data_IF_886534932665
#
_entry.id   IF_886534932665
#
_cell.length_a   1.000
_cell.length_b   1.000
_cell.length_c   1.000
_cell.angle_alpha   90.00
_cell.angle_beta   90.00
_cell.angle_gamma   90.00
#
_symmetry.space_group_name_H-M   'P 1'
#
loop_
_entity.id
_entity.type
_entity.pdbx_description
1 polymer ?
#
# COMPACT_ATOMS: atom_id res chain seq x y z
N UNK A 1 -9.97 -1.47 -7.28
CA UNK A 1 -9.20 -1.85 -6.17
C UNK A 1 -7.79 -1.99 -6.11
N UNK A 2 -7.23 -2.53 -6.80
CA UNK A 2 -5.94 -2.11 -7.67
C UNK A 2 -5.24 -0.48 -7.52
N UNK A 3 -6.16 0.29 -8.02
CA UNK A 3 -5.71 1.71 -8.04
C UNK A 3 -5.79 2.40 -7.22
N UNK A 4 -6.79 2.25 -6.14
CA UNK A 4 -6.64 2.85 -4.78
C UNK A 4 -5.84 2.17 -3.90
N UNK A 5 -5.19 1.34 -4.01
CA UNK A 5 -3.96 0.67 -3.37
C UNK A 5 -3.04 1.36 -3.84
N UNK A 6 -2.55 1.34 -5.27
CA UNK A 6 -1.75 1.71 -6.12
C UNK A 6 -1.33 3.30 -5.46
N UNK A 7 -2.69 3.93 -5.57
CA UNK A 7 -2.81 5.54 -5.32
C UNK A 7 -2.43 5.71 -3.95
N UNK A 8 -2.84 5.02 -2.67
CA UNK A 8 -1.96 4.97 -1.40
C UNK A 8 -0.58 4.55 -1.26
N UNK A 9 -0.26 3.52 -1.44
CA UNK A 9 0.96 3.61 -1.62
C UNK A 9 1.67 4.48 -2.22
N UNK A 10 1.64 5.02 -3.62
CA UNK A 10 2.30 6.73 -3.85
C UNK A 10 2.05 7.84 -3.32
N UNK A 11 1.28 8.20 -2.35
CA UNK A 11 0.84 9.00 -1.46
C UNK A 11 1.99 8.63 -0.19
N UNK A 12 2.03 7.36 0.26
CA UNK A 12 2.47 6.65 1.70
C UNK A 12 4.03 6.87 1.37
N UNK A 13 4.82 6.50 0.10
CA UNK A 13 5.80 6.80 -0.01
C UNK A 13 6.18 8.20 -0.77
N UNK A 14 5.36 9.00 -0.92
CA UNK A 14 6.22 10.58 -0.94
C UNK A 14 5.82 11.31 0.37
N UNK A 15 5.11 10.87 1.15
CA UNK A 15 5.08 11.46 2.54
C UNK A 15 5.93 10.67 3.68
N UNK A 16 6.40 9.75 3.63
CA UNK A 16 7.40 8.77 4.36
C UNK A 16 8.69 7.96 4.23
N UNK A 17 8.59 7.86 2.37
CA UNK A 17 9.28 6.94 2.37
C UNK A 17 9.55 5.67 2.00
N UNK A 18 10.27 5.31 1.04
CA UNK A 18 10.25 3.42 1.18
C UNK A 18 10.18 3.08 2.38
N UNK A 19 10.67 3.28 3.76
CA UNK A 19 10.61 2.35 5.13
C UNK A 19 9.50 2.77 5.45
N UNK A 20 9.00 3.96 5.20
CA UNK A 20 7.82 4.41 6.03
C UNK A 20 6.47 3.78 5.59
N UNK A 21 6.10 3.67 4.46
CA UNK A 21 5.40 2.77 3.49
C UNK A 21 4.61 1.93 3.83
N UNK A 22 4.91 0.98 5.15
CA UNK A 22 4.66 -0.42 4.78
C UNK A 22 3.16 -0.52 4.72
N UNK A 23 2.70 -1.93 4.37
CA UNK A 23 1.41 -2.40 3.55
C UNK A 23 0.42 -2.40 4.67
N UNK A 24 0.66 -2.15 6.07
CA UNK A 24 -0.66 -1.50 6.90
C UNK A 24 -0.90 -0.19 6.81
N UNK A 25 -0.09 0.69 6.71
CA UNK A 25 -0.67 1.94 6.87
C UNK A 25 -1.02 2.23 5.13
N UNK A 26 -0.63 1.57 4.07
CA UNK A 26 -1.34 1.34 2.47
C UNK A 26 -2.60 0.77 2.28
N UNK A 27 -2.72 -0.52 3.18
CA UNK A 27 -4.00 -1.08 3.34
C UNK A 27 -5.00 0.32 4.11
N UNK A 28 -4.62 1.13 5.17
CA UNK A 28 -5.39 1.76 6.00
C UNK A 28 -5.71 3.27 5.33
N UNK A 29 -4.63 3.58 4.14
CA UNK A 29 -4.74 4.53 3.90
C UNK A 29 -5.77 4.22 2.06
N UNK A 30 -5.86 3.11 1.87
CA UNK A 30 -6.95 2.83 0.80
C UNK A 30 -8.07 2.33 1.02
N UNK A 31 -8.23 2.36 2.62
CA UNK A 31 -9.55 2.07 3.30
C UNK A 31 -9.83 0.83 3.46
N UNK A 32 -8.82 -0.40 3.13
CA UNK A 32 -9.04 -1.74 3.21
C UNK A 32 -8.57 -2.44 4.28
N UNK A 33 -8.90 -3.73 4.60
CA UNK A 33 -8.29 -4.54 5.64
C UNK A 33 -6.95 -5.11 4.86
N UNK A 34 -5.64 -5.48 6.02
CA UNK A 34 -4.50 -5.99 5.53
C UNK A 34 -4.75 -7.14 4.74
N UNK A 35 -5.85 -8.08 5.23
CA UNK A 35 -5.55 -9.14 4.28
C UNK A 35 -6.21 -8.82 3.38
N UNK A 36 -7.10 -7.87 2.42
CA UNK A 36 -7.58 -7.40 1.70
C UNK A 36 -6.46 -7.22 0.54
N UNK A 37 -5.27 -6.87 1.36
CA UNK A 37 -4.12 -6.23 0.60
C UNK A 37 -3.34 -7.20 0.25
N UNK A 38 -3.14 -8.05 0.94
CA UNK A 38 -2.56 -9.44 0.63
C UNK A 38 -2.96 -10.14 -0.29
N UNK A 39 -4.14 -10.28 -0.87
CA UNK A 39 -4.80 -10.79 -2.09
C UNK A 39 -4.57 -10.47 -3.28
N UNK A 40 -3.97 -8.91 -3.41
CA UNK A 40 -3.37 -8.05 -4.57
C UNK A 40 -1.93 -8.32 -4.37
N UNK A 41 -1.40 -8.25 -3.47
CA UNK A 41 0.33 -7.96 -3.08
C UNK A 41 0.23 -8.66 -1.91
N UNK A 42 1.62 -9.31 -2.75
CA UNK A 42 2.51 -10.16 -1.89
C UNK A 42 3.31 -9.31 -0.46
N UNK A 43 3.86 -8.02 -0.73
CA UNK A 43 4.61 -7.40 0.13
C UNK A 43 4.42 -6.45 0.12
N UNK A 44 5.46 -5.88 0.09
CA UNK A 44 5.36 -4.05 0.22
C UNK A 44 5.70 -3.59 -1.17
N UNK A 45 6.98 -4.38 -1.80
CA UNK A 45 8.21 -4.04 -2.91
C UNK A 45 6.89 -4.24 -4.63
N UNK A 46 5.85 -5.19 -4.23
CA UNK A 46 4.75 -5.56 -5.97
C UNK A 46 3.66 -4.23 -5.42
N UNK A 47 3.82 -3.35 -4.56
CA UNK A 47 3.18 -2.36 -4.68
C UNK A 47 3.80 -0.79 -5.49
N UNK A 48 5.21 -1.05 -5.19
CA UNK A 48 5.70 0.04 -5.89
C UNK A 48 6.44 -0.23 -6.67
N UNK A 49 6.42 -1.15 -7.94
CA UNK A 49 7.02 -1.67 -8.88
C UNK A 49 5.96 -1.17 -10.01
#
# INVERSE_FOLDING_TARGET
MVDRILAAGQTMLIAHGYDGASTNRIAEAAGISPGSLYQYFPNKDAIVE
#
